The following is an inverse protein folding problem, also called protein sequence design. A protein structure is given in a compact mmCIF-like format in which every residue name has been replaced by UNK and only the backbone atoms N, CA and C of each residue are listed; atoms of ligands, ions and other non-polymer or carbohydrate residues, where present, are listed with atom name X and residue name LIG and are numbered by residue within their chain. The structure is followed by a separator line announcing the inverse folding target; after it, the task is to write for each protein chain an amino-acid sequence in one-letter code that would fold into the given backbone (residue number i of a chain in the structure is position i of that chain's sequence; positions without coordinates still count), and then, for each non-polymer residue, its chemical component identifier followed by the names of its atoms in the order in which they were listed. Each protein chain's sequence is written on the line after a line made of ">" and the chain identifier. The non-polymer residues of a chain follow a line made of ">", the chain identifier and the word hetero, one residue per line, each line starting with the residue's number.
data_IF_941313418483
#
_entry.id   IF_941313418483
#
_cell.length_a   1.000
_cell.length_b   1.000
_cell.length_c   1.000
_cell.angle_alpha   90.00
_cell.angle_beta   90.00
_cell.angle_gamma   90.00
#
_symmetry.space_group_name_H-M   'P 1'
#
loop_
_entity.id
_entity.type
_entity.pdbx_description
1 polymer ?
#
# COMPACT_ATOMS: atom_id res chain seq x y z
N UNK A 1 -17.16 8.51 2.80
CA UNK A 1 -16.40 8.62 3.98
C UNK A 1 -15.38 9.43 3.93
N UNK A 2 -15.57 10.27 5.03
CA UNK A 2 -14.62 11.61 5.07
C UNK A 2 -12.95 10.58 5.29
N UNK A 3 -12.28 10.65 4.19
CA UNK A 3 -10.62 10.62 3.68
C UNK A 3 -10.12 11.66 5.22
N UNK A 4 -9.11 10.29 6.03
CA UNK A 4 -8.19 11.47 6.77
C UNK A 4 -7.23 11.69 5.70
N UNK A 5 -7.42 13.22 5.90
CA UNK A 5 -6.66 13.70 4.77
C UNK A 5 -5.30 13.21 4.90
N UNK A 6 -4.72 12.35 3.86
CA UNK A 6 -2.97 12.14 4.15
C UNK A 6 -1.98 12.77 4.49
N UNK A 7 -2.40 14.17 3.51
CA UNK A 7 -1.19 15.54 3.83
C UNK A 7 -1.27 15.71 5.23
N UNK A 8 -2.19 15.44 6.30
CA UNK A 8 -1.70 15.99 7.50
C UNK A 8 -1.10 14.85 8.42
N UNK A 9 -0.38 13.63 7.72
CA UNK A 9 0.70 13.10 8.70
C UNK A 9 1.67 13.28 7.19
N UNK A 10 2.02 12.97 5.93
CA UNK A 10 2.59 13.49 4.84
C UNK A 10 3.40 14.61 4.89
N UNK A 11 2.91 15.78 5.58
CA UNK A 11 3.53 16.71 5.25
C UNK A 11 4.36 17.20 6.88
N UNK A 12 4.02 16.63 8.15
CA UNK A 12 4.79 16.57 9.01
C UNK A 12 5.76 15.85 8.96
N UNK A 13 5.96 14.68 8.43
CA UNK A 13 6.64 13.67 8.13
C UNK A 13 7.63 13.81 7.00
N UNK A 14 7.41 14.27 6.08
CA UNK A 14 8.13 14.68 5.21
C UNK A 14 9.46 16.09 5.77
N UNK A 15 8.87 16.92 6.48
CA UNK A 15 9.54 17.67 7.63
C UNK A 15 10.42 17.02 8.44
N UNK A 16 9.96 15.95 9.19
CA UNK A 16 10.61 15.34 10.01
C UNK A 16 11.74 14.48 9.51
N UNK A 17 11.99 13.87 8.18
CA UNK A 17 12.36 12.89 7.36
C UNK A 17 13.41 13.90 6.75
N UNK A 18 13.27 14.78 6.51
CA UNK A 18 14.37 15.83 6.23
C UNK A 18 15.45 16.50 7.26
N UNK A 19 14.98 15.85 8.45
CA UNK A 19 15.72 16.38 9.90
C UNK A 19 16.25 15.20 10.39
N UNK A 20 16.57 14.09 9.62
CA UNK A 20 16.93 13.20 10.04
C UNK A 20 18.79 13.10 9.32
N UNK A 21 19.20 13.11 10.17
CA UNK A 21 20.93 12.70 9.51
C UNK A 21 21.02 11.45 8.70
N UNK A 22 21.03 11.42 7.67
CA UNK A 22 21.45 10.41 6.93
C UNK A 22 23.04 9.60 6.42
N UNK A 23 23.86 10.43 7.46
CA UNK A 23 25.52 10.28 7.77
C UNK A 23 25.92 9.23 9.28
N UNK A 24 24.54 9.76 9.96
CA UNK A 24 24.80 8.58 11.20
C UNK A 24 24.18 7.30 11.08
N UNK A 25 25.53 6.61 11.09
CA UNK A 25 25.19 4.83 10.95
C UNK A 25 24.41 4.40 12.41
N UNK A 26 24.46 5.03 13.19
CA UNK A 26 22.84 4.38 14.45
C UNK A 26 22.07 5.02 13.59
N UNK A 27 21.38 5.68 13.16
CA UNK A 27 20.76 6.34 12.76
C UNK A 27 20.07 5.27 11.78
N UNK A 28 21.05 5.49 10.38
CA UNK A 28 20.65 4.53 9.85
C UNK A 28 19.92 3.06 10.06
N UNK A 29 20.80 2.06 11.01
CA UNK A 29 20.55 1.33 11.48
C UNK A 29 19.34 0.85 12.18
N UNK A 30 18.74 2.13 12.81
CA UNK A 30 17.76 1.88 13.67
C UNK A 30 16.39 2.18 12.73
N UNK A 31 17.00 3.14 11.79
CA UNK A 31 15.52 2.85 10.33
C UNK A 31 15.51 1.78 9.77
N UNK A 32 16.67 0.78 9.35
CA UNK A 32 16.35 -0.51 8.92
C UNK A 32 15.46 -1.40 9.55
N UNK A 33 15.93 -1.35 10.90
CA UNK A 33 15.01 -1.92 11.94
C UNK A 33 13.76 -1.87 11.94
N UNK A 34 13.42 -0.37 12.19
CA UNK A 34 12.04 0.10 12.12
C UNK A 34 11.38 -0.08 10.44
N UNK A 35 12.19 0.16 9.70
CA UNK A 35 11.52 -0.43 8.21
C UNK A 35 11.40 -2.10 8.11
N UNK A 36 12.32 -2.51 8.61
CA UNK A 36 12.52 -4.37 8.43
C UNK A 36 10.89 -4.62 9.13
N UNK A 37 10.61 -4.07 10.74
CA UNK A 37 9.89 -4.38 11.33
C UNK A 37 8.53 -4.06 10.84
N UNK A 38 8.05 -2.87 10.45
CA UNK A 38 7.06 -2.66 9.70
C UNK A 38 6.65 -3.31 8.37
N UNK A 39 7.28 -3.56 7.42
CA UNK A 39 7.37 -4.43 6.30
C UNK A 39 7.14 -5.50 6.52
N UNK A 40 7.45 -6.25 7.36
CA UNK A 40 7.69 -7.53 7.84
C UNK A 40 5.86 -7.60 8.54
N UNK A 41 5.28 -6.97 9.16
CA UNK A 41 3.82 -6.78 9.47
C UNK A 41 2.79 -6.49 8.45
N UNK A 42 3.37 -5.33 7.26
CA UNK A 42 2.79 -5.32 6.21
C UNK A 42 2.51 -6.51 5.57
N UNK A 43 3.42 -6.67 4.85
CA UNK A 43 3.53 -8.46 4.08
C UNK A 43 2.47 -9.63 4.70
N UNK A 44 3.05 -9.38 6.29
CA UNK A 44 2.30 -10.42 6.76
C UNK A 44 0.59 -10.68 6.70
N UNK A 45 -0.02 -9.52 7.09
CA UNK A 45 -1.42 -8.69 6.87
C UNK A 45 -2.12 -9.12 5.39
N UNK A 46 -1.14 -8.25 4.15
CA UNK A 46 -1.67 -8.73 2.79
C UNK A 46 -1.30 -10.23 2.37
N UNK A 47 -0.80 -10.86 2.79
CA UNK A 47 -0.26 -12.35 2.40
C UNK A 47 -2.01 -13.21 3.33
N UNK A 48 -2.15 -12.65 4.83
CA UNK A 48 -3.15 -13.20 5.60
C UNK A 48 -4.86 -12.83 4.56
N UNK A 49 -4.67 -11.40 3.91
CA UNK A 49 -5.81 -11.10 3.31
C UNK A 49 -6.36 -11.95 1.95
N UNK A 50 -5.07 -12.09 1.16
CA UNK A 50 -4.90 -13.18 -0.01
C UNK A 50 -5.42 -14.18 0.11
N UNK A 51 -4.69 -15.52 1.51
CA UNK A 51 -5.54 -16.33 1.91
C UNK A 51 -6.62 -16.17 2.37
N UNK A 52 -7.05 -15.62 2.92
CA UNK A 52 -8.34 -15.43 3.14
C UNK A 52 -9.43 -14.87 2.07
N UNK A 53 -9.27 -14.46 1.20
CA UNK A 53 -9.85 -14.29 -0.24
C UNK A 53 -9.75 -15.51 -1.01
N UNK A 54 -8.94 -16.12 -1.07
CA UNK A 54 -8.89 -17.68 -1.65
C UNK A 54 -9.71 -18.54 -1.02
N UNK A 55 -9.47 -18.63 0.46
CA UNK A 55 -10.61 -19.61 1.10
C UNK A 55 -12.11 -19.05 0.73
N UNK A 56 -12.39 -17.75 1.03
CA UNK A 56 -13.82 -17.09 0.66
C UNK A 56 -14.17 -17.34 -1.00
N UNK A 57 -13.42 -17.67 -1.71
CA UNK A 57 -13.86 -18.09 -3.32
C UNK A 57 -14.12 -19.95 -3.62
N UNK A 58 -12.89 -20.80 -2.48
CA UNK A 58 -12.96 -22.11 -2.61
C UNK A 58 -14.41 -22.59 -1.84
N UNK A 59 -14.94 -21.64 -1.38
CA UNK A 59 -16.47 -22.10 -0.25
C UNK A 59 -17.49 -21.38 -1.00
N UNK A 60 -17.38 -21.26 -2.12
CA UNK A 60 -18.42 -21.18 -3.03
C UNK A 60 -19.52 -19.45 -2.86
N UNK A 61 -18.89 -19.29 -2.11
CA UNK A 61 -20.05 -17.74 -1.37
C UNK A 61 -19.74 -16.37 -2.03
N UNK A 62 -19.53 -16.40 -3.51
CA UNK A 62 -18.35 -15.72 -4.54
C UNK A 62 -19.81 -15.09 -5.88
N UNK A 63 -20.80 -15.40 -5.69
CA UNK A 63 -21.40 -15.13 -6.49
C UNK A 63 -22.76 -14.04 -6.14
N UNK A 64 -22.31 -13.28 -5.73
CA UNK A 64 -22.94 -12.04 -5.37
C UNK A 64 -22.00 -10.94 -6.50
N UNK A 65 -22.51 -10.40 -7.32
CA UNK A 65 -22.00 -9.56 -8.56
C UNK A 65 -21.86 -7.77 -7.48
N UNK A 66 -20.67 -7.44 -8.05
CA UNK A 66 -20.72 -6.06 -7.35
C UNK A 66 -20.54 -5.10 -8.28
N UNK A 67 -20.61 -3.60 -8.65
CA UNK A 67 -20.39 -2.53 -9.40
C UNK A 67 -19.13 -1.98 -9.02
N UNK A 68 -17.83 -2.13 -9.75
CA UNK A 68 -16.67 -1.87 -9.49
C UNK A 68 -16.66 -0.35 -10.28
N UNK A 69 -16.28 0.65 -9.52
CA UNK A 69 -15.79 1.68 -10.37
C UNK A 69 -14.68 1.27 -10.84
N UNK A 70 -14.22 1.88 -12.65
CA UNK A 70 -13.52 1.41 -13.55
C UNK A 70 -12.28 2.63 -12.72
N UNK A 71 -11.27 2.47 -12.59
CA UNK A 71 -9.99 3.44 -12.35
C UNK A 71 -9.70 3.59 -13.75
N UNK A 72 -9.64 4.47 -14.28
CA UNK A 72 -8.81 4.81 -15.74
C UNK A 72 -7.19 5.02 -14.95
N UNK A 73 -6.15 4.81 -15.86
CA UNK A 73 -4.62 4.64 -15.15
C UNK A 73 -4.21 6.51 -15.26
N UNK A 74 -5.43 7.60 -16.15
CA UNK A 74 -5.06 8.69 -15.67
C UNK A 74 -6.50 9.47 -15.49
N UNK A 75 -6.18 10.22 -14.45
CA UNK A 75 -7.75 11.24 -14.26
C UNK A 75 -8.41 11.48 -15.41
N UNK A 76 -9.55 11.43 -15.77
CA UNK A 76 -10.08 11.88 -16.82
C UNK A 76 -10.29 13.58 -16.52
N UNK A 77 -10.27 14.49 -17.46
CA UNK A 77 -9.80 15.61 -17.43
C UNK A 77 -11.44 16.12 -16.81
N UNK A 78 -12.49 15.51 -16.87
CA UNK A 78 -13.82 16.14 -16.87
C UNK A 78 -14.03 15.90 -15.15
N UNK A 79 -14.30 16.36 -14.40
CA UNK A 79 -14.83 16.33 -13.21
C UNK A 79 -16.23 15.64 -13.12
N UNK A 80 -17.14 15.63 -14.16
CA UNK A 80 -18.50 14.98 -14.18
C UNK A 80 -18.41 13.70 -15.15
N UNK A 81 -17.32 13.38 -15.64
CA UNK A 81 -17.13 12.05 -16.22
C UNK A 81 -18.05 10.88 -15.42
N UNK A 82 -18.92 10.24 -15.70
CA UNK A 82 -20.20 9.34 -14.98
C UNK A 82 -19.18 8.19 -15.11
N UNK A 83 -18.65 7.74 -13.82
CA UNK A 83 -18.41 6.32 -13.04
C UNK A 83 -18.23 5.57 -14.10
N UNK A 84 -17.46 4.47 -14.94
CA UNK A 84 -18.10 2.96 -15.50
C UNK A 84 -18.14 2.44 -14.52
N UNK A 85 -19.23 1.79 -14.22
CA UNK A 85 -18.95 0.91 -13.29
C UNK A 85 -19.42 -0.71 -14.23
N UNK A 86 -17.99 -1.20 -13.93
CA UNK A 86 -18.34 -3.18 -14.54
C UNK A 86 -18.60 -3.93 -13.48
N UNK A 87 -19.40 -5.05 -13.65
CA UNK A 87 -20.13 -5.79 -13.38
C UNK A 87 -19.11 -6.54 -12.94
N UNK A 88 -18.95 -7.19 -11.54
CA UNK A 88 -17.24 -8.35 -11.33
C UNK A 88 -17.99 -9.14 -9.99
N UNK A 89 -17.67 -10.09 -10.12
CA UNK A 89 -18.12 -11.46 -9.66
C UNK A 89 -17.32 -10.74 -8.17
N UNK A 90 -17.70 -10.87 -7.17
CA UNK A 90 -17.09 -10.44 -6.10
C UNK A 90 -16.26 -11.20 -5.40
N UNK A 91 -15.95 -12.35 -5.44
CA UNK A 91 -14.68 -13.35 -5.56
C UNK A 91 -14.19 -13.18 -6.26
N UNK A 92 -14.24 -13.44 -7.59
CA UNK A 92 -12.88 -12.90 -8.48
C UNK A 92 -12.42 -11.45 -8.23
N UNK A 93 -13.22 -10.44 -7.65
CA UNK A 93 -12.84 -8.75 -7.70
C UNK A 93 -11.71 -9.37 -6.59
N UNK A 94 -11.87 -9.46 -5.05
CA UNK A 94 -11.72 -9.67 -4.07
C UNK A 94 -9.64 -10.53 -4.18
N UNK A 95 -9.90 -11.54 -5.18
CA UNK A 95 -8.72 -12.31 -5.64
C UNK A 95 -7.64 -11.13 -6.28
N UNK A 96 -8.63 -10.70 -7.42
CA UNK A 96 -7.73 -9.95 -8.41
C UNK A 96 -6.93 -8.37 -7.25
N UNK A 97 -8.18 -7.84 -6.71
CA UNK A 97 -7.59 -6.63 -5.71
C UNK A 97 -6.52 -7.13 -4.40
N UNK A 98 -6.70 -8.52 -3.90
CA UNK A 98 -5.68 -9.09 -3.29
C UNK A 98 -4.12 -9.42 -3.41
N UNK A 99 -4.31 -9.90 -4.59
CA UNK A 99 -3.32 -10.39 -5.75
C UNK A 99 -2.27 -8.88 -5.89
N UNK A 100 -3.47 -8.14 -6.26
CA UNK A 100 -2.47 -6.68 -6.39
C UNK A 100 -1.99 -6.07 -5.51
N UNK A 101 -2.89 -6.12 -4.28
CA UNK A 101 -1.65 -5.23 -3.04
C UNK A 101 -0.71 -5.99 -2.65
N UNK A 102 -0.95 -7.33 -2.65
CA UNK A 102 0.34 -8.36 -2.33
C UNK A 102 1.80 -7.83 -3.47
N UNK A 103 1.20 -7.88 -4.40
CA UNK A 103 2.11 -7.42 -5.65
C UNK A 103 2.92 -6.05 -5.57
N UNK A 104 2.15 -5.18 -5.38
CA UNK A 104 2.70 -3.65 -5.19
C UNK A 104 3.28 -3.51 -4.05
N UNK A 105 3.00 -3.84 -2.87
CA UNK A 105 3.63 -3.94 -1.58
C UNK A 105 5.05 -5.18 -1.62
N UNK A 106 5.17 -5.83 -2.38
CA UNK A 106 6.79 -6.57 -2.36
C UNK A 106 7.50 -5.90 -3.17
N UNK A 107 6.65 -5.42 -4.14
CA UNK A 107 7.47 -4.71 -5.46
C UNK A 107 8.23 -2.85 -4.52
N UNK A 108 7.03 -2.67 -4.19
CA UNK A 108 7.57 -1.35 -3.27
C UNK A 108 8.28 -1.24 -2.13
N UNK A 109 8.44 -2.71 -1.63
CA UNK A 109 9.46 -2.80 -0.48
C UNK A 109 10.71 -3.06 -1.44
N UNK A 110 10.78 -4.04 -2.35
CA UNK A 110 12.10 -4.23 -3.23
C UNK A 110 12.80 -2.89 -3.72
N UNK A 111 11.70 -2.13 -4.29
CA UNK A 111 12.32 -0.65 -4.48
C UNK A 111 12.89 0.03 -3.94
N UNK A 112 12.57 -0.15 -2.38
CA UNK A 112 12.64 0.84 -1.08
C UNK A 112 13.91 0.37 -0.46
N UNK A 113 14.16 -1.00 -0.83
CA UNK A 113 15.35 -1.49 0.04
C UNK A 113 16.84 -1.11 -1.21
N UNK A 114 16.35 -1.66 -2.67
CA UNK A 114 17.59 -1.40 -3.56
C UNK A 114 17.72 -0.21 -4.07
N UNK A 115 16.57 0.93 -3.84
CA UNK A 115 17.32 2.53 -3.53
C UNK A 115 17.87 2.68 -2.25
N UNK A 116 17.67 2.49 -0.94
CA UNK A 116 18.27 2.33 0.06
C UNK A 116 20.14 2.10 -0.27
N UNK A 117 20.16 0.92 -0.40
CA UNK A 117 21.78 -0.14 -0.92
C UNK A 117 22.33 0.64 -1.78
N UNK A 118 21.42 1.10 -3.00
CA UNK A 118 22.72 1.86 -3.68
C UNK A 118 22.88 3.19 -3.82
N UNK A 119 21.96 3.59 -3.57
CA UNK A 119 21.95 5.22 -3.54
C UNK A 119 21.72 5.99 -2.18
N UNK A 120 21.86 5.14 -0.93
CA UNK A 120 22.00 5.30 0.45
C UNK A 120 20.78 6.03 0.60
N UNK A 121 19.73 6.04 -0.05
CA UNK A 121 18.51 6.72 0.15
C UNK A 121 17.80 6.31 1.70
N UNK A 122 17.82 7.75 2.52
CA UNK A 122 17.09 7.10 4.05
C UNK A 122 15.61 7.70 4.20
N UNK A 123 15.05 8.48 2.97
CA UNK A 123 14.25 8.72 2.95
C UNK A 123 13.20 7.88 2.63
N UNK A 124 13.36 7.37 2.24
CA UNK A 124 12.33 5.92 1.75
C UNK A 124 11.71 5.33 2.31
N UNK A 125 12.60 4.68 3.48
CA UNK A 125 12.82 4.12 4.13
C UNK A 125 11.56 4.67 5.23
N UNK A 126 11.84 5.84 5.95
CA UNK A 126 11.30 6.85 6.72
C UNK A 126 9.85 7.19 6.51
N UNK A 127 9.71 7.46 5.14
CA UNK A 127 8.33 7.77 4.53
C UNK A 127 7.43 6.04 4.63
N UNK A 128 7.93 5.05 4.22
CA UNK A 128 7.43 3.91 4.12
C UNK A 128 7.31 3.09 5.20
N UNK A 129 7.73 3.19 6.19
CA UNK A 129 7.47 2.83 7.94
C UNK A 129 6.18 3.71 8.27
N UNK A 130 5.72 4.63 8.04
CA UNK A 130 4.94 5.73 8.43
C UNK A 130 3.30 5.94 7.81
N UNK A 131 3.69 5.11 6.22
CA UNK A 131 2.43 5.84 5.18
C UNK A 131 2.64 3.93 4.83
N UNK A 132 2.81 3.04 5.04
CA UNK A 132 2.76 1.90 4.53
C UNK A 132 1.95 1.39 5.52
N UNK A 133 1.04 1.31 6.40
CA UNK A 133 0.53 1.23 7.31
C UNK A 133 -0.80 1.78 6.97
N UNK A 134 -1.11 2.98 6.49
CA UNK A 134 -2.50 3.62 6.26
C UNK A 134 -2.31 3.63 4.79
N UNK A 135 -1.48 2.95 4.16
CA UNK A 135 -2.04 2.47 2.77
C UNK A 135 -2.85 0.55 3.07
N UNK A 136 -2.77 0.25 3.98
CA UNK A 136 -3.31 -0.75 4.37
C UNK A 136 -4.73 -0.71 4.79
N UNK A 137 -5.10 0.39 5.54
CA UNK A 137 -5.95 1.04 5.88
C UNK A 137 -7.41 1.74 4.98
N UNK A 138 -6.74 2.05 3.82
CA UNK A 138 -7.69 2.50 2.97
C UNK A 138 -7.84 1.17 2.03
N UNK A 139 -6.94 0.44 1.85
CA UNK A 139 -7.53 -0.70 1.35
C UNK A 139 -8.02 -2.35 1.18
N UNK A 140 -8.14 -2.22 3.07
CA UNK A 140 -8.91 -3.01 4.01
C UNK A 140 -10.54 -3.12 3.90
#
# INVERSE_FOLDING_TARGET
>A
MAGFNKMFVMLPMMYAVRKLDGEDENIIFLLRCAYGTVQTIIISITIYCYLTAQKMASKGKTDRIIYVPQTKPFPSADPNAKKQYKEVKWGAHLITVSRGLVGSTVFGACITVALHLWKGMVVGLAMQSVMGPFNIFENA
#
